data_IF_415787334178
#
_entry.id   IF_415787334178
#
_cell.length_a   1.000
_cell.length_b   1.000
_cell.length_c   1.000
_cell.angle_alpha   90.00
_cell.angle_beta   90.00
_cell.angle_gamma   90.00
#
_symmetry.space_group_name_H-M   'P 1'
#
loop_
_entity.id
_entity.type
_entity.pdbx_description
1 polymer ?
#
# COMPACT_ATOMS: atom_id res chain seq x y z
N UNK A 1 61.17 55.13 -15.72
CA UNK A 1 59.37 54.90 -16.30
C UNK A 1 58.42 54.54 -15.67
N UNK A 2 57.63 54.42 -15.47
CA UNK A 2 56.31 53.69 -14.85
C UNK A 2 56.03 52.17 -15.32
N UNK A 3 56.25 51.05 -14.07
CA UNK A 3 54.67 50.04 -14.18
C UNK A 3 54.93 49.36 -13.06
N UNK A 4 54.26 48.95 -12.21
CA UNK A 4 52.98 48.92 -11.79
C UNK A 4 53.27 47.19 -12.04
N UNK A 5 53.05 46.07 -11.29
CA UNK A 5 52.16 45.53 -11.59
C UNK A 5 52.36 44.29 -9.99
N UNK A 6 51.94 44.24 -8.90
CA UNK A 6 50.79 43.34 -8.43
C UNK A 6 51.02 42.25 -7.71
N UNK A 7 51.30 41.83 -6.91
CA UNK A 7 51.02 40.67 -6.08
C UNK A 7 49.36 40.19 -6.57
N UNK A 8 49.41 39.15 -6.62
CA UNK A 8 48.11 38.26 -5.71
C UNK A 8 47.78 36.84 -6.16
N UNK A 9 48.03 35.57 -5.89
CA UNK A 9 47.18 34.38 -5.53
C UNK A 9 46.64 34.02 -6.77
N UNK A 10 46.95 32.54 -7.46
CA UNK A 10 46.33 32.16 -7.79
C UNK A 10 45.41 31.12 -7.21
N UNK A 11 44.01 32.03 -7.79
CA UNK A 11 43.01 31.15 -7.55
C UNK A 11 42.36 30.00 -7.94
N UNK A 12 42.61 29.22 -7.36
CA UNK A 12 42.12 27.51 -7.86
C UNK A 12 40.87 27.64 -7.94
N UNK A 13 40.63 27.40 -9.04
CA UNK A 13 38.77 27.57 -10.06
C UNK A 13 38.66 26.01 -9.01
N UNK A 14 38.42 25.80 -8.37
CA UNK A 14 37.22 24.55 -7.52
C UNK A 14 36.15 24.37 -8.29
N UNK A 15 36.00 24.11 -9.83
CA UNK A 15 35.23 23.56 -10.55
C UNK A 15 33.99 22.82 -9.73
N UNK A 16 33.05 23.12 -9.17
CA UNK A 16 32.19 22.39 -8.38
C UNK A 16 32.06 21.30 -9.55
N UNK A 17 32.12 20.39 -8.89
CA UNK A 17 31.11 18.72 -9.79
C UNK A 17 29.45 19.46 -9.32
N UNK A 18 28.92 19.40 -10.01
CA UNK A 18 27.82 19.37 -9.99
C UNK A 18 26.93 17.97 -10.43
N UNK A 19 26.93 17.52 -9.20
CA UNK A 19 26.57 16.00 -8.93
C UNK A 19 24.90 16.23 -9.50
N UNK A 20 24.18 15.91 -11.06
CA UNK A 20 23.26 15.65 -11.06
C UNK A 20 22.23 15.67 -9.23
N UNK A 21 22.21 16.41 -9.05
CA UNK A 21 20.97 16.85 -7.49
C UNK A 21 19.49 16.17 -8.57
N UNK A 22 18.93 15.00 -8.10
CA UNK A 22 17.96 14.78 -8.37
C UNK A 22 16.95 16.02 -8.59
N UNK A 23 16.60 15.41 -10.10
CA UNK A 23 16.01 16.18 -10.84
C UNK A 23 14.58 16.15 -10.38
N UNK A 24 14.02 16.59 -9.35
CA UNK A 24 12.83 16.57 -8.45
C UNK A 24 11.75 16.54 -9.91
N UNK A 25 10.83 15.98 -10.34
CA UNK A 25 10.07 15.68 -11.25
C UNK A 25 9.45 16.75 -11.60
N UNK A 26 9.00 17.49 -11.99
CA UNK A 26 8.18 18.79 -12.17
C UNK A 26 6.59 18.19 -11.79
N UNK A 27 6.57 18.50 -10.83
CA UNK A 27 5.15 18.41 -9.67
C UNK A 27 4.84 17.80 -8.93
N UNK A 28 6.04 17.13 -8.17
CA UNK A 28 5.94 16.90 -6.74
C UNK A 28 5.78 17.01 -5.46
N UNK A 29 6.02 18.63 -5.50
CA UNK A 29 5.89 19.84 -3.77
C UNK A 29 5.91 21.02 -4.77
N UNK A 30 4.69 21.65 -4.29
CA UNK A 30 4.80 23.68 -4.46
C UNK A 30 5.27 23.90 -2.98
N UNK A 31 6.52 24.71 -3.37
CA UNK A 31 7.30 25.27 -2.49
C UNK A 31 7.52 25.07 -1.08
N UNK A 32 6.98 24.38 0.21
CA UNK A 32 6.63 24.17 1.35
C UNK A 32 7.19 23.02 1.86
N UNK A 33 8.04 22.72 2.80
CA UNK A 33 8.55 21.17 3.11
C UNK A 33 7.89 20.22 3.65
N UNK A 34 6.24 20.12 2.96
CA UNK A 34 5.23 19.03 3.36
C UNK A 34 5.12 18.32 2.10
N UNK A 35 6.09 17.61 2.19
CA UNK A 35 5.79 16.09 0.85
C UNK A 35 5.49 15.28 1.84
N UNK A 36 4.01 14.63 2.38
CA UNK A 36 4.17 13.48 2.98
C UNK A 36 3.48 13.67 4.39
N UNK A 37 1.74 13.98 4.43
CA UNK A 37 1.26 13.63 4.89
C UNK A 37 -0.39 14.33 4.96
N UNK A 38 -0.96 13.75 4.18
CA UNK A 38 -2.43 14.26 3.87
C UNK A 38 -3.21 14.92 5.24
N UNK A 39 -3.89 16.04 4.99
CA UNK A 39 -4.65 16.60 6.30
C UNK A 39 -5.60 15.61 6.33
N UNK A 40 -5.61 14.61 7.69
CA UNK A 40 -6.48 13.83 8.17
C UNK A 40 -8.29 14.47 8.55
N UNK A 41 -8.42 15.94 8.11
CA UNK A 41 -9.58 16.48 8.68
C UNK A 41 -10.65 16.52 6.99
N UNK A 42 -10.81 15.74 6.46
CA UNK A 42 -11.50 15.23 5.49
C UNK A 42 -13.05 13.34 5.83
N UNK A 43 -12.71 13.32 6.84
CA UNK A 43 -13.73 12.04 6.90
C UNK A 43 -15.52 12.33 6.87
N UNK A 44 -15.52 12.92 5.32
CA UNK A 44 -17.40 13.15 5.30
C UNK A 44 -18.12 11.90 5.50
N UNK A 45 -18.88 12.05 7.32
CA UNK A 45 -19.91 11.69 7.53
C UNK A 45 -21.12 11.73 6.59
N UNK A 46 -21.97 10.80 5.76
CA UNK A 46 -23.20 11.02 5.52
C UNK A 46 -23.76 9.71 4.68
N UNK A 47 -24.19 8.87 4.95
CA UNK A 47 -24.78 7.59 4.24
C UNK A 47 -24.31 6.97 3.21
N UNK A 48 -22.77 6.37 3.60
CA UNK A 48 -21.94 5.86 2.64
C UNK A 48 -20.51 6.20 3.16
N UNK A 49 -20.17 5.84 4.00
CA UNK A 49 -18.38 6.09 4.53
C UNK A 49 -17.51 5.70 3.50
N UNK A 50 -16.82 6.68 2.79
CA UNK A 50 -15.83 6.35 2.17
C UNK A 50 -15.16 6.85 0.72
N UNK A 51 -15.71 8.36 0.63
CA UNK A 51 -15.14 8.96 -0.58
C UNK A 51 -13.66 9.77 -0.36
N UNK A 52 -12.60 8.75 -0.21
CA UNK A 52 -11.48 9.13 0.15
C UNK A 52 -11.00 10.03 -1.45
N UNK A 53 -10.32 11.23 -0.91
CA UNK A 53 -9.20 11.59 -1.84
C UNK A 53 -8.23 10.70 -1.96
N UNK A 54 -8.13 9.65 -2.68
CA UNK A 54 -7.57 9.09 -3.08
C UNK A 54 -5.97 9.29 -3.20
N UNK A 55 -5.04 10.38 -2.60
CA UNK A 55 -3.84 11.18 -2.90
C UNK A 55 -2.52 10.10 -2.50
N UNK A 56 -2.19 9.87 -3.97
CA UNK A 56 -1.17 8.54 -4.27
C UNK A 56 -1.50 7.32 -4.35
N UNK A 57 -2.64 7.42 -6.10
CA UNK A 57 -1.95 6.03 -6.24
C UNK A 57 -0.48 5.99 -6.75
N UNK A 58 0.35 4.71 -6.41
CA UNK A 58 1.74 5.22 -7.28
C UNK A 58 1.26 5.11 -8.78
N UNK A 59 0.84 5.08 -9.15
CA UNK A 59 0.40 5.14 -10.91
C UNK A 59 -0.06 6.88 -11.21
N UNK A 60 -0.07 7.21 -10.57
CA UNK A 60 0.39 8.95 -10.62
C UNK A 60 -0.45 9.60 -11.64
N UNK A 61 -1.48 9.29 -11.45
CA UNK A 61 -2.17 10.58 -12.24
C UNK A 61 -3.95 10.27 -11.60
N UNK A 62 -4.61 11.61 -11.19
CA UNK A 62 -5.76 12.03 -11.67
C UNK A 62 -7.04 11.64 -9.79
N UNK A 63 -7.33 13.17 -9.23
CA UNK A 63 -7.84 12.47 -7.92
C UNK A 63 -9.95 11.72 -8.53
N UNK A 64 -9.73 10.35 -8.27
CA UNK A 64 -10.80 9.78 -8.01
C UNK A 64 -11.17 9.94 -7.42
N UNK A 65 -12.65 9.68 -7.19
CA UNK A 65 -13.88 9.43 -5.77
C UNK A 65 -13.88 7.87 -6.20
N UNK A 66 -13.27 7.40 -5.37
CA UNK A 66 -13.05 6.28 -5.52
C UNK A 66 -13.93 5.30 -3.88
N UNK A 67 -14.68 4.16 -3.74
CA UNK A 67 -14.35 3.62 -2.40
C UNK A 67 -13.37 3.11 -2.37
N UNK A 68 -13.01 3.53 -0.72
CA UNK A 68 -11.81 2.88 -0.19
C UNK A 68 -12.14 2.56 1.64
N UNK A 69 -12.79 1.13 1.62
CA UNK A 69 -13.52 1.66 2.74
C UNK A 69 -13.07 1.00 4.29
N UNK A 70 -11.24 0.61 4.01
CA UNK A 70 -10.87 -0.03 4.91
C UNK A 70 -9.41 1.36 5.14
N UNK A 71 -9.82 2.75 3.97
CA UNK A 71 -9.05 3.59 4.61
C UNK A 71 -7.36 2.78 4.37
N UNK A 72 -6.88 1.69 3.72
CA UNK A 72 -5.65 1.48 3.75
C UNK A 72 -4.58 2.41 2.16
N UNK A 73 -5.55 2.72 1.45
CA UNK A 73 -5.23 3.96 0.26
C UNK A 73 -5.35 2.98 -0.86
N UNK A 74 -5.79 2.39 -1.15
CA UNK A 74 -6.08 1.25 -2.32
C UNK A 74 -7.88 1.34 -2.69
N UNK A 75 -8.26 1.51 -3.84
CA UNK A 75 -9.69 1.39 -3.81
C UNK A 75 -10.32 0.00 -3.65
N UNK A 76 -11.22 -0.26 -3.50
CA UNK A 76 -11.88 -1.77 -2.83
C UNK A 76 -12.11 -2.47 -4.30
N UNK A 77 -12.11 -1.75 -6.09
CA UNK A 77 -12.25 -2.66 -6.75
C UNK A 77 -10.62 -3.20 -7.42
N UNK A 78 -9.83 -2.63 -6.52
CA UNK A 78 -8.82 -2.70 -6.50
C UNK A 78 -7.57 -3.55 -5.46
N UNK A 79 -8.28 -3.45 -4.62
CA UNK A 79 -7.67 -4.00 -2.97
C UNK A 79 -8.06 -5.76 -2.83
N UNK A 80 -7.30 -6.31 -2.44
CA UNK A 80 -7.28 -8.13 -2.68
C UNK A 80 -8.13 -7.90 -1.38
N UNK A 81 -8.16 -6.89 -0.30
CA UNK A 81 -8.80 -6.96 0.96
C UNK A 81 -9.12 -5.70 1.19
N UNK A 82 -10.33 -5.59 0.37
CA UNK A 82 -11.27 -4.16 0.86
C UNK A 82 -11.52 -4.15 1.93
N UNK A 83 -11.73 -4.95 2.99
CA UNK A 83 -12.33 -4.58 4.17
C UNK A 83 -10.82 -4.82 5.60
N UNK A 84 -9.60 -5.22 5.02
CA UNK A 84 -8.82 -5.50 5.99
C UNK A 84 -7.37 -4.84 5.48
N UNK A 85 -6.66 -3.43 5.91
CA UNK A 85 -6.07 -2.69 5.82
C UNK A 85 -4.85 -3.89 4.67
N UNK A 86 -4.18 -3.87 4.09
CA UNK A 86 -2.91 -4.27 3.61
C UNK A 86 -2.21 -3.51 2.64
N UNK A 87 -1.72 -2.44 2.90
CA UNK A 87 -1.20 -1.43 1.59
C UNK A 87 0.11 -1.96 1.07
N UNK A 88 0.24 -3.08 1.26
CA UNK A 88 1.92 -4.05 0.45
C UNK A 88 0.90 -5.14 -0.75
N UNK A 89 -0.12 -5.42 -0.43
CA UNK A 89 -1.30 -5.80 -1.09
C UNK A 89 -0.65 -7.41 -1.39
N UNK A 90 -0.06 -7.94 -0.72
CA UNK A 90 0.67 -9.48 -0.57
C UNK A 90 -0.84 -10.46 -0.60
N UNK A 91 -0.40 -11.37 -1.02
CA UNK A 91 -1.04 -12.67 -2.07
C UNK A 91 -0.12 -13.53 -2.04
N UNK A 92 0.15 -14.30 -1.55
CA UNK A 92 1.69 -15.44 -1.86
C UNK A 92 1.20 -16.64 -2.11
N UNK A 93 0.16 -17.22 -2.29
CA UNK A 93 -0.89 -17.98 -2.95
C UNK A 93 -1.36 -17.66 -4.27
N UNK A 94 -1.68 -16.32 -4.51
CA UNK A 94 -2.40 -15.79 -5.83
C UNK A 94 -3.25 -16.47 -6.24
N UNK A 95 -4.28 -16.59 -5.22
CA UNK A 95 -5.42 -16.61 -5.87
C UNK A 95 -7.00 -15.48 -5.76
N UNK A 96 -6.10 -13.95 -5.87
CA UNK A 96 -6.91 -12.71 -5.28
C UNK A 96 -7.30 -12.25 -4.54
N UNK A 97 -7.07 -12.69 -3.44
CA UNK A 97 -7.77 -12.48 -1.35
C UNK A 97 -5.98 -12.76 -1.15
N UNK A 98 -6.05 -10.94 -0.26
CA UNK A 98 -4.74 -10.75 -0.01
C UNK A 98 -4.58 -11.85 1.45
N UNK A 99 -3.49 -11.54 1.76
CA UNK A 99 -3.18 -12.25 2.95
C UNK A 99 -2.96 -11.84 4.52
N UNK A 100 -3.91 -10.67 4.28
CA UNK A 100 -3.94 -9.61 5.89
C UNK A 100 -5.71 -10.19 6.04
N UNK A 101 -6.53 -10.88 4.58
CA UNK A 101 -7.79 -11.52 4.90
C UNK A 101 -8.21 -12.65 4.20
N UNK A 102 -6.81 -13.54 3.87
CA UNK A 102 -6.98 -14.74 3.61
C UNK A 102 -6.95 -15.78 5.03
N UNK A 103 -8.03 -16.46 4.95
CA UNK A 103 -8.17 -17.51 5.57
C UNK A 103 -7.49 -19.27 5.39
N UNK A 104 -6.63 -18.80 4.48
CA UNK A 104 -5.80 -20.20 4.17
C UNK A 104 -4.75 -19.65 3.43
N UNK A 105 -3.51 -18.77 3.77
CA UNK A 105 -2.70 -18.00 3.05
C UNK A 105 -1.41 -18.55 2.32
N UNK A 106 -1.71 -19.96 2.37
CA UNK A 106 -0.72 -20.69 1.56
C UNK A 106 -1.36 -21.42 0.59
N UNK A 107 -2.99 -21.87 0.16
CA UNK A 107 -3.48 -22.30 -0.54
C UNK A 107 -4.47 -22.29 -0.87
N UNK A 108 -4.25 -21.53 -2.54
CA UNK A 108 -5.51 -20.72 -3.07
C UNK A 108 -6.71 -21.48 -3.02
N UNK A 109 -7.76 -19.94 -2.82
CA UNK A 109 -9.19 -20.61 -2.34
C UNK A 109 -9.99 -19.58 -2.39
N UNK A 110 -10.34 -18.57 -3.50
CA UNK A 110 -10.71 -17.41 -3.92
C UNK A 110 -12.12 -17.21 -3.37
N UNK A 111 -12.87 -18.23 -2.66
CA UNK A 111 -14.52 -18.17 -2.01
C UNK A 111 -13.77 -18.32 -0.63
N UNK A 112 -13.19 -18.12 -0.05
CA UNK A 112 -12.80 -18.12 1.48
C UNK A 112 -13.78 -19.37 2.31
N UNK A 113 -14.02 -20.05 1.86
CA UNK A 113 -15.25 -20.90 2.33
C UNK A 113 -14.77 -21.16 4.13
N UNK A 114 -15.55 -21.08 4.90
CA UNK A 114 -14.93 -20.92 7.15
C UNK A 114 -16.63 -21.68 7.17
N UNK A 115 -16.38 -23.24 7.27
CA UNK A 115 -17.68 -23.95 8.06
C UNK A 115 -18.35 -23.58 9.30
N UNK A 116 -17.32 -23.61 9.79
CA UNK A 116 -16.92 -23.39 11.50
C UNK A 116 -16.80 -22.05 12.23
N UNK A 117 -16.40 -21.46 11.17
CA UNK A 117 -16.06 -19.66 11.29
C UNK A 117 -14.74 -19.51 12.45
N UNK A 118 -14.12 -20.59 12.65
CA UNK A 118 -12.85 -20.74 13.38
C UNK A 118 -11.68 -19.23 12.65
N UNK A 119 -11.80 -18.82 11.41
CA UNK A 119 -10.83 -18.36 10.65
C UNK A 119 -9.90 -19.23 9.83
N UNK A 120 -9.98 -20.39 10.07
CA UNK A 120 -9.11 -21.35 8.81
C UNK A 120 -10.06 -21.76 7.85
N UNK A 121 -9.71 -21.55 6.61
CA UNK A 121 -10.56 -21.61 5.94
C UNK A 121 -10.63 -23.08 5.49
N UNK A 122 -11.87 -24.00 4.89
CA UNK A 122 -12.34 -25.01 4.96
C UNK A 122 -11.02 -25.86 3.50
N UNK A 123 -10.22 -25.42 2.72
CA UNK A 123 -9.24 -26.11 2.27
C UNK A 123 -7.76 -26.20 3.16
N UNK A 124 -7.69 -25.49 4.16
CA UNK A 124 -6.73 -26.02 4.90
C UNK A 124 -7.11 -26.05 6.46
N UNK A 125 -8.42 -25.85 6.78
CA UNK A 125 -8.23 -26.86 8.05
C UNK A 125 -8.58 -28.34 8.31
N UNK A 126 -8.01 -28.56 9.27
CA UNK A 126 -8.08 -30.24 9.85
C UNK A 126 -9.69 -30.71 9.97
N UNK A 127 -10.34 -29.52 10.61
CA UNK A 127 -11.41 -30.10 11.69
C UNK A 127 -12.88 -29.29 11.00
N UNK A 128 -12.86 -29.40 9.99
CA UNK A 128 -13.76 -28.55 9.14
C UNK A 128 -15.35 -28.14 10.15
N UNK A 129 -15.81 -28.83 10.68
CA UNK A 129 -16.98 -28.43 11.82
C UNK A 129 -16.85 -28.27 12.84
N UNK A 130 -15.64 -28.26 13.48
CA UNK A 130 -14.90 -28.02 14.34
C UNK A 130 -15.63 -28.60 15.67
N UNK A 131 -16.28 -29.70 15.63
CA UNK A 131 -16.89 -30.71 16.47
C UNK A 131 -15.29 -31.37 17.00
N UNK A 132 -14.10 -31.61 16.85
CA UNK A 132 -12.54 -32.22 17.67
C UNK A 132 -12.10 -33.64 16.76
N UNK A 133 -13.14 -33.92 15.46
CA UNK A 133 -13.13 -35.18 15.05
C UNK A 133 -12.31 -34.46 13.75
N UNK A 134 -11.06 -34.47 13.33
CA UNK A 134 -9.93 -34.17 12.53
C UNK A 134 -11.07 -35.31 11.06
N UNK A 135 -10.58 -34.38 9.91
CA UNK A 135 -11.62 -34.63 8.79
C UNK A 135 -11.14 -36.38 7.95
N UNK A 136 -10.03 -36.88 8.05
CA UNK A 136 -9.88 -38.32 8.00
C UNK A 136 -10.35 -39.27 9.27
N UNK A 137 -10.51 -38.71 10.65
CA UNK A 137 -11.56 -40.00 11.31
C UNK A 137 -12.52 -39.53 11.35
N UNK A 138 -13.51 -38.35 11.25
CA UNK A 138 -14.75 -38.28 10.81
C UNK A 138 -15.56 -38.88 9.84
N UNK A 139 -16.46 -39.19 10.19
CA UNK A 139 -18.08 -39.55 9.52
C UNK A 139 -18.86 -38.43 9.09
N UNK A 140 -18.60 -37.56 9.49
CA UNK A 140 -20.32 -35.98 9.51
C UNK A 140 -19.50 -35.08 9.24
N UNK A 141 -18.56 -34.87 7.69
CA UNK A 141 -18.21 -33.49 7.94
C UNK A 141 -18.92 -32.25 7.43
N UNK A 142 -19.80 -31.89 8.21
CA UNK A 142 -21.04 -30.83 8.40
C UNK A 142 -21.80 -30.29 8.99
#
# INVERSE_FOLDING_TARGET
>A
MKSLLTLLTSALAMTALLLPGDVKAEGECSGDAMCGTPDQSGGGCGCGCGSVLVAMTDRGDTYQFADDFDGDGIEDQFDNCAFGTNYDQSDVDSDGVGDACDTCVSVANSTQSDIDADRVGDVCDPDLDGDGKLNGSDNCLN
#
